data_IF_850695729064
#
_entry.id   IF_850695729064
#
_cell.length_a   1.000
_cell.length_b   1.000
_cell.length_c   1.000
_cell.angle_alpha   90.00
_cell.angle_beta   90.00
_cell.angle_gamma   90.00
#
_symmetry.space_group_name_H-M   'P 1'
#
loop_
_entity.id
_entity.type
_entity.pdbx_description
1 polymer ?
#
# COMPACT_ATOMS: atom_id res chain seq x y z
N UNK A 1 12.83 26.94 -1.26
CA UNK A 1 11.81 27.01 -2.12
C UNK A 1 11.83 26.68 -3.48
N UNK A 2 12.30 27.73 -4.22
CA UNK A 2 12.12 28.07 -5.59
C UNK A 2 13.10 26.82 -6.22
N UNK A 3 14.01 26.82 -5.90
CA UNK A 3 14.89 25.76 -6.64
C UNK A 3 14.23 24.23 -6.83
N UNK A 4 13.44 23.83 -5.64
CA UNK A 4 12.79 23.00 -5.70
C UNK A 4 11.41 22.62 -6.60
N UNK A 5 10.67 23.86 -6.59
CA UNK A 5 9.85 23.98 -7.32
C UNK A 5 10.40 23.98 -9.29
N UNK A 6 11.48 24.96 -9.41
CA UNK A 6 11.70 24.72 -10.82
C UNK A 6 12.47 23.31 -11.34
N UNK A 7 12.40 22.26 -10.22
CA UNK A 7 13.17 20.67 -10.90
C UNK A 7 11.59 19.97 -10.42
N UNK A 8 10.82 20.29 -10.50
CA UNK A 8 9.24 19.73 -9.70
C UNK A 8 9.76 18.94 -8.43
N UNK A 9 10.58 19.37 -7.80
CA UNK A 9 10.76 18.62 -6.10
C UNK A 9 9.38 18.69 -5.19
N UNK A 10 8.74 18.19 -4.84
CA UNK A 10 7.88 18.30 -4.30
C UNK A 10 8.36 18.59 -2.43
N UNK A 11 7.87 19.40 -1.74
CA UNK A 11 8.18 19.27 -0.61
C UNK A 11 6.89 19.51 0.56
N UNK A 12 6.90 18.37 0.98
CA UNK A 12 5.91 18.06 2.19
C UNK A 12 6.24 18.29 3.70
N UNK A 13 5.35 18.94 4.07
CA UNK A 13 5.44 19.11 5.79
C UNK A 13 4.70 18.16 5.96
N UNK A 14 5.18 17.78 7.09
CA UNK A 14 4.29 17.19 8.06
C UNK A 14 4.78 17.67 9.97
N UNK A 15 3.80 17.27 10.41
CA UNK A 15 4.02 17.04 12.05
C UNK A 15 4.61 16.32 12.36
N UNK A 16 5.33 16.09 13.97
CA UNK A 16 6.03 14.88 14.47
C UNK A 16 5.43 13.90 14.48
N UNK A 17 3.90 14.01 14.19
CA UNK A 17 3.18 12.28 14.34
C UNK A 17 2.82 12.15 12.97
N UNK A 18 3.51 12.79 11.59
CA UNK A 18 3.30 12.20 10.21
C UNK A 18 1.86 12.91 9.78
N UNK A 19 1.51 13.78 10.63
CA UNK A 19 0.08 14.52 10.05
C UNK A 19 0.49 15.88 8.86
N UNK A 20 -0.18 15.67 7.69
CA UNK A 20 0.55 16.60 6.93
C UNK A 20 -0.36 17.92 7.51
N UNK A 21 1.11 19.09 7.22
CA UNK A 21 0.29 20.33 7.26
C UNK A 21 0.40 20.99 5.93
N UNK A 22 1.18 20.72 4.95
CA UNK A 22 1.30 21.79 3.99
C UNK A 22 1.95 20.50 2.70
N UNK A 23 1.59 21.36 1.19
CA UNK A 23 2.86 20.90 0.64
C UNK A 23 2.94 21.99 -0.19
N UNK A 24 4.56 21.64 -0.87
CA UNK A 24 4.94 22.77 -2.03
C UNK A 24 5.02 21.98 -3.35
N UNK A 25 3.93 22.16 -4.43
CA UNK A 25 4.58 21.38 -5.62
C UNK A 25 4.77 23.00 -7.03
N UNK A 26 5.78 22.24 -7.67
CA UNK A 26 5.92 22.80 -8.69
C UNK A 26 4.82 22.92 -9.75
N UNK A 27 4.98 23.62 -10.94
CA UNK A 27 3.93 24.15 -12.01
C UNK A 27 3.36 22.97 -12.33
N UNK A 28 1.76 22.59 -11.98
CA UNK A 28 1.26 21.14 -12.44
C UNK A 28 1.03 21.22 -14.19
N UNK A 29 1.50 20.17 -13.91
CA UNK A 29 1.72 19.56 -15.84
C UNK A 29 0.09 19.69 -16.32
N UNK A 30 -0.09 20.11 -17.04
CA UNK A 30 -1.52 20.66 -17.92
C UNK A 30 -1.40 19.21 -18.44
N UNK A 31 -1.32 18.11 -18.87
CA UNK A 31 -1.84 16.90 -19.19
C UNK A 31 -3.61 16.92 -19.14
N UNK A 32 -4.35 17.37 -19.56
CA UNK A 32 -5.84 17.13 -19.27
C UNK A 32 -6.22 16.24 -19.87
N UNK A 33 -5.53 15.21 -21.21
CA UNK A 33 -5.65 13.87 -21.56
C UNK A 33 -5.48 12.98 -20.66
N UNK A 34 -4.67 13.01 -19.92
CA UNK A 34 -4.39 12.12 -19.18
C UNK A 34 -5.22 12.34 -18.01
N UNK A 35 -5.93 13.13 -17.44
CA UNK A 35 -6.87 13.09 -16.42
C UNK A 35 -8.21 12.67 -16.69
N UNK A 36 -8.33 13.23 -18.18
CA UNK A 36 -9.68 12.45 -18.72
C UNK A 36 -10.02 11.19 -18.66
N UNK A 37 -8.21 10.40 -19.40
CA UNK A 37 -8.20 9.22 -18.85
C UNK A 37 -8.36 8.41 -18.47
N UNK A 38 -7.75 9.18 -17.32
CA UNK A 38 -7.94 8.65 -15.36
C UNK A 38 -9.41 8.68 -14.91
N UNK A 39 -10.03 9.51 -15.47
CA UNK A 39 -11.40 9.38 -14.79
C UNK A 39 -12.48 8.44 -15.26
N UNK A 40 -12.51 8.42 -17.00
CA UNK A 40 -12.86 7.27 -17.49
C UNK A 40 -12.64 6.35 -17.30
N UNK A 41 -11.02 5.92 -17.29
CA UNK A 41 -10.72 4.62 -16.80
C UNK A 41 -11.30 4.05 -15.15
N UNK A 42 -11.56 5.16 -14.48
CA UNK A 42 -12.15 4.85 -13.05
C UNK A 42 -13.45 4.51 -13.21
N UNK A 43 -14.59 5.01 -14.08
CA UNK A 43 -15.49 4.66 -14.26
C UNK A 43 -16.23 3.48 -15.14
N UNK A 44 -14.93 3.04 -16.20
CA UNK A 44 -15.50 1.78 -16.62
C UNK A 44 -14.99 0.79 -15.45
N UNK A 45 -15.80 0.10 -15.53
CA UNK A 45 -15.42 -1.52 -14.50
C UNK A 45 -14.80 -2.49 -14.50
N UNK A 46 -14.45 -3.09 -16.39
CA UNK A 46 -13.48 -3.37 -16.41
C UNK A 46 -12.20 -3.28 -16.85
N UNK A 47 -11.76 -1.89 -16.82
CA UNK A 47 -10.72 -1.48 -16.98
C UNK A 47 -9.96 -0.88 -15.33
N UNK A 48 -11.07 -0.04 -14.86
CA UNK A 48 -10.84 -0.09 -13.53
C UNK A 48 -10.87 -1.50 -12.55
N UNK A 49 -11.26 -2.48 -12.82
CA UNK A 49 -10.86 -3.64 -12.39
C UNK A 49 -9.42 -4.53 -12.66
N UNK A 50 -8.95 -4.52 -13.90
CA UNK A 50 -7.79 -4.69 -14.50
C UNK A 50 -6.93 -3.97 -13.84
N UNK A 51 -6.89 -2.24 -13.46
CA UNK A 51 -5.90 -1.76 -12.87
C UNK A 51 -5.75 -2.06 -11.53
N UNK A 52 -7.00 -2.44 -10.94
CA UNK A 52 -6.83 -2.50 -9.68
C UNK A 52 -6.27 -4.18 -9.08
N UNK A 53 -6.58 -5.34 -10.12
CA UNK A 53 -5.99 -6.44 -10.34
C UNK A 53 -4.29 -6.26 -10.23
N UNK A 54 -3.45 -5.78 -11.10
CA UNK A 54 -2.40 -5.09 -11.19
C UNK A 54 -1.62 -4.95 -10.15
N UNK A 55 -2.28 -3.97 -9.18
CA UNK A 55 -1.93 -3.16 -8.19
C UNK A 55 -1.79 -4.11 -6.85
N UNK A 56 -2.57 -5.03 -6.53
CA UNK A 56 -3.17 -6.44 -5.70
C UNK A 56 -1.98 -7.21 -6.32
N UNK A 57 -1.67 -7.62 -7.12
CA UNK A 57 -1.11 -8.57 -7.78
C UNK A 57 0.62 -8.22 -7.45
N UNK A 58 0.93 -7.38 -7.45
CA UNK A 58 2.14 -6.46 -7.08
C UNK A 58 1.93 -6.19 -5.75
N UNK A 59 1.49 -6.00 -4.98
CA UNK A 59 1.10 -5.95 -3.28
C UNK A 59 1.54 -7.48 -2.74
N UNK A 60 0.31 -8.19 -3.23
CA UNK A 60 0.81 -9.91 -2.57
C UNK A 60 2.07 -10.59 -3.32
N UNK A 61 2.84 -10.09 -4.26
CA UNK A 61 3.86 -10.83 -5.16
C UNK A 61 5.16 -9.85 -3.78
N UNK A 62 5.24 -9.07 -4.05
CA UNK A 62 6.30 -8.32 -2.95
C UNK A 62 5.61 -8.60 -1.30
N UNK A 63 4.69 -9.24 -1.20
CA UNK A 63 4.77 -9.53 0.44
C UNK A 63 5.29 -10.48 0.47
N UNK A 64 4.70 -11.84 -0.47
CA UNK A 64 5.22 -12.98 -0.39
C UNK A 64 6.68 -13.57 -0.32
N UNK A 65 7.48 -12.40 -1.34
CA UNK A 65 9.23 -12.33 -1.17
C UNK A 65 9.42 -11.79 -0.25
N UNK A 66 8.61 -10.91 0.58
CA UNK A 66 9.47 -10.65 1.72
C UNK A 66 9.86 -11.87 3.18
N UNK A 67 8.38 -12.66 2.50
CA UNK A 67 8.74 -13.98 3.37
C UNK A 67 9.45 -15.12 3.21
N UNK A 68 9.96 -15.12 1.61
CA UNK A 68 10.67 -15.90 1.20
C UNK A 68 12.34 -15.25 1.53
N UNK A 69 12.51 -14.30 1.22
CA UNK A 69 13.86 -13.29 2.02
C UNK A 69 13.93 -13.84 3.56
N UNK A 70 12.81 -14.14 3.78
CA UNK A 70 13.30 -14.06 5.74
C UNK A 70 13.33 -15.01 6.05
N UNK A 71 12.99 -15.98 5.07
CA UNK A 71 13.44 -17.65 5.55
C UNK A 71 14.79 -17.79 4.82
N UNK A 72 15.13 -16.98 4.00
CA UNK A 72 16.67 -17.46 3.72
C UNK A 72 17.68 -16.95 4.42
N UNK A 73 17.31 -15.65 4.72
CA UNK A 73 18.55 -14.92 5.70
C UNK A 73 18.26 -15.19 6.61
N UNK A 74 17.40 -15.63 7.56
CA UNK A 74 16.99 -15.53 9.09
C UNK A 74 16.44 -16.59 9.53
N UNK A 75 16.65 -18.20 9.01
CA UNK A 75 16.10 -19.11 9.00
C UNK A 75 16.41 -20.37 10.40
N UNK A 76 17.67 -19.39 11.42
CA UNK A 76 17.77 -20.03 12.56
C UNK A 76 16.72 -19.19 13.61
N UNK A 77 15.95 -18.08 13.27
CA UNK A 77 15.68 -17.03 14.06
C UNK A 77 14.30 -17.09 14.17
N UNK A 78 13.04 -17.69 12.90
CA UNK A 78 11.67 -17.80 12.87
C UNK A 78 11.79 -19.39 12.58
N UNK A 79 10.38 -19.05 12.62
CA UNK A 79 9.56 -20.75 12.37
C UNK A 79 9.61 -20.47 10.62
N UNK A 80 10.53 -21.33 10.09
CA UNK A 80 10.59 -21.34 8.87
C UNK A 80 9.27 -22.35 8.02
N UNK A 81 8.88 -23.27 8.70
CA UNK A 81 7.59 -24.16 8.47
C UNK A 81 6.43 -23.03 8.44
N UNK A 82 5.77 -22.29 9.60
CA UNK A 82 4.75 -21.12 9.42
C UNK A 82 5.07 -20.27 8.27
N UNK A 83 6.15 -19.87 8.37
CA UNK A 83 6.24 -18.42 7.35
C UNK A 83 6.62 -19.41 5.90
N UNK A 84 6.91 -20.43 5.58
CA UNK A 84 6.77 -21.03 4.07
C UNK A 84 5.57 -21.37 4.08
N UNK A 85 4.26 -22.07 4.91
CA UNK A 85 2.73 -22.32 4.80
C UNK A 85 2.28 -20.82 3.90
N UNK A 86 2.68 -19.58 4.90
CA UNK A 86 2.09 -18.48 4.11
C UNK A 86 2.32 -17.88 2.36
N UNK A 87 3.69 -18.05 2.43
CA UNK A 87 4.49 -18.00 1.20
C UNK A 87 3.49 -18.98 -0.08
N UNK A 88 3.15 -19.60 0.32
CA UNK A 88 2.90 -20.92 -0.59
C UNK A 88 1.33 -20.53 -0.18
N UNK A 89 0.78 -20.00 0.49
CA UNK A 89 -0.76 -19.73 0.65
C UNK A 89 -1.01 -18.11 -0.36
N UNK A 90 0.10 -17.39 -0.01
CA UNK A 90 0.22 -16.18 -0.71
C UNK A 90 0.48 -16.56 -2.29
N UNK A 91 0.97 -17.67 -2.65
CA UNK A 91 1.34 -17.74 -4.38
C UNK A 91 0.01 -18.26 -4.88
N UNK A 92 -0.72 -19.14 -3.97
CA UNK A 92 -2.13 -19.20 -4.65
C UNK A 92 -2.97 -18.32 -4.55
N UNK A 93 -3.10 -17.48 -3.82
CA UNK A 93 -3.73 -15.94 -3.56
C UNK A 93 -3.69 -14.93 -5.18
N UNK A 94 -2.45 -14.85 -5.47
CA UNK A 94 -1.85 -14.43 -6.65
C UNK A 94 -3.15 -15.25 -7.83
N UNK A 95 -2.88 -16.50 -7.81
CA UNK A 95 -3.78 -17.18 -9.01
C UNK A 95 -5.55 -16.68 -8.74
N UNK A 96 -5.95 -16.68 -7.78
CA UNK A 96 -7.55 -16.16 -7.20
C UNK A 96 -7.42 -14.94 -7.96
N UNK A 97 -6.69 -13.84 -7.63
CA UNK A 97 -6.16 -12.22 -7.91
C UNK A 97 -6.59 -11.85 -9.57
N UNK A 98 -5.67 -13.15 -10.17
CA UNK A 98 -5.71 -13.11 -11.46
C UNK A 98 -7.01 -13.30 -12.72
N UNK A 99 -8.17 -14.13 -11.01
CA UNK A 99 -9.07 -14.62 -12.06
C UNK A 99 -10.04 -14.00 -11.19
N UNK A 100 -9.99 -13.08 -10.76
CA UNK A 100 -11.09 -12.15 -9.92
C UNK A 100 -11.83 -11.90 -10.86
N UNK A 101 -13.29 -11.76 -10.99
CA UNK A 101 -13.95 -11.20 -11.98
C UNK A 101 -15.15 -10.00 -11.35
N UNK A 102 -14.68 -9.55 -10.34
CA UNK A 102 -15.56 -8.45 -9.99
C UNK A 102 -14.74 -7.95 -8.81
N UNK A 103 -14.94 -6.46 -8.43
CA UNK A 103 -13.88 -5.75 -7.08
C UNK A 103 -14.33 -5.74 -5.99
N UNK A 104 -15.68 -6.98 -5.66
CA UNK A 104 -15.76 -7.18 -4.77
C UNK A 104 -15.36 -8.61 -4.09
N UNK A 105 -15.04 -9.40 -4.90
CA UNK A 105 -13.98 -10.78 -4.86
C UNK A 105 -12.97 -9.78 -5.07
N UNK A 106 -12.38 -9.24 -5.72
CA UNK A 106 -10.77 -8.51 -5.28
C UNK A 106 -10.10 -8.44 -4.01
N UNK A 107 -11.70 -7.58 -3.59
CA UNK A 107 -11.40 -6.82 -1.97
C UNK A 107 -11.04 -8.30 -0.81
N UNK A 108 -12.10 -9.53 -1.73
CA UNK A 108 -12.36 -10.35 -0.89
C UNK A 108 -10.69 -11.53 -0.22
N UNK A 109 -9.95 -11.44 -1.47
CA UNK A 109 -8.80 -12.21 -1.61
C UNK A 109 -7.36 -11.44 -1.35
N UNK A 110 -7.58 -10.21 -1.60
CA UNK A 110 -6.78 -8.96 -1.03
C UNK A 110 -6.91 -9.23 0.47
N UNK A 111 -8.15 -9.01 1.20
CA UNK A 111 -8.37 -9.46 2.74
C UNK A 111 -8.12 -10.33 3.08
N UNK A 112 -7.88 -11.99 2.36
CA UNK A 112 -7.31 -12.89 2.68
C UNK A 112 -5.65 -12.92 2.96
N UNK A 113 -5.28 -12.38 1.52
CA UNK A 113 -3.65 -12.48 1.52
C UNK A 113 -3.39 -11.32 2.30
N UNK A 114 -3.76 -10.28 2.72
CA UNK A 114 -3.21 -9.34 3.84
C UNK A 114 -3.44 -10.46 5.03
N UNK A 115 -4.26 -10.89 5.54
CA UNK A 115 -4.48 -11.96 6.77
C UNK A 115 -3.70 -12.95 6.60
N UNK A 116 -2.98 -13.63 5.90
CA UNK A 116 -2.38 -14.60 6.04
C UNK A 116 -0.89 -13.88 6.25
N UNK A 117 -0.48 -12.90 5.32
CA UNK A 117 0.89 -12.01 5.44
C UNK A 117 0.92 -11.24 6.99
N UNK A 118 -0.17 -10.54 7.70
CA UNK A 118 -0.07 -9.99 9.03
C UNK A 118 -0.31 -11.50 10.15
N UNK A 119 -0.15 -12.60 9.39
CA UNK A 119 -0.73 -13.65 10.36
C UNK A 119 0.79 -14.02 10.67
N UNK A 120 2.03 -13.93 10.06
CA UNK A 120 2.98 -14.21 10.71
C UNK A 120 4.25 -13.59 10.37
N UNK A 121 3.73 -11.50 10.01
CA UNK A 121 4.59 -10.53 10.61
C UNK A 121 5.22 -10.91 12.18
N UNK A 122 4.82 -11.10 13.02
CA UNK A 122 5.63 -11.52 14.54
C UNK A 122 7.09 -12.27 14.43
N UNK A 123 6.90 -12.86 12.93
CA UNK A 123 8.20 -13.61 12.65
C UNK A 123 8.98 -12.89 11.92
N UNK A 124 8.96 -11.83 11.25
CA UNK A 124 10.08 -10.79 10.79
C UNK A 124 10.44 -9.77 11.46
N UNK A 125 10.18 -9.70 13.06
CA UNK A 125 10.57 -8.82 13.90
C UNK A 125 11.85 -9.69 15.00
N UNK A 126 13.09 -9.48 14.50
CA UNK A 126 13.93 -9.92 14.87
C UNK A 126 14.63 -9.82 15.96
N UNK A 127 14.18 -8.26 16.46
CA UNK A 127 15.29 -7.57 17.58
C UNK A 127 14.14 -7.46 17.96
N UNK A 128 14.70 -6.26 19.31
CA UNK A 128 13.62 -6.02 20.79
C UNK A 128 12.38 -6.46 20.59
N UNK A 129 12.14 -7.54 20.67
CA UNK A 129 11.06 -8.46 21.14
C UNK A 129 10.07 -7.99 21.97
N UNK A 130 10.66 -8.06 23.05
CA UNK A 130 9.61 -7.30 24.18
C UNK A 130 8.99 -6.11 24.02
N UNK A 131 10.03 -5.03 23.10
CA UNK A 131 9.30 -3.50 23.23
C UNK A 131 8.07 -3.55 21.48
N UNK A 132 8.27 -4.60 20.77
CA UNK A 132 7.76 -4.90 19.13
C UNK A 132 6.75 -5.85 19.03
N UNK A 133 5.77 -6.45 20.02
CA UNK A 133 5.20 -7.56 19.91
C UNK A 133 4.36 -7.34 18.64
N UNK A 134 3.79 -8.39 18.09
CA UNK A 134 2.71 -8.03 17.28
C UNK A 134 1.83 -9.47 17.33
N UNK A 135 0.48 -8.73 17.62
CA UNK A 135 -0.79 -9.60 17.85
C UNK A 135 -1.79 -9.76 16.63
N UNK A 136 -1.34 -8.70 15.77
CA UNK A 136 -2.19 -8.51 14.77
C UNK A 136 -2.73 -7.27 14.53
N UNK A 137 -3.16 -6.99 13.09
CA UNK A 137 -3.38 -5.73 12.36
C UNK A 137 -4.47 -4.99 12.98
N UNK A 138 -4.21 -3.47 13.59
CA UNK A 138 -5.17 -2.46 13.95
C UNK A 138 -4.78 -1.26 14.00
N UNK A 139 -5.76 -0.22 13.52
CA UNK A 139 -5.23 1.17 13.21
C UNK A 139 -6.02 2.31 14.35
N UNK A 140 -6.76 1.98 14.96
CA UNK A 140 -7.46 3.29 15.37
C UNK A 140 -8.10 3.03 16.76
N UNK A 141 -7.55 3.20 17.86
CA UNK A 141 -6.20 3.28 17.89
C UNK A 141 -5.31 2.37 17.70
N UNK A 142 -4.18 2.25 16.77
CA UNK A 142 -2.78 1.30 17.29
C UNK A 142 -2.76 0.78 18.70
N UNK A 143 -2.72 -0.70 18.98
CA UNK A 143 -2.63 -0.98 20.18
C UNK A 143 -1.33 -1.44 20.33
N UNK A 144 -0.60 -1.64 20.05
CA UNK A 144 1.00 -1.59 19.95
C UNK A 144 2.31 -1.26 19.13
N UNK A 145 3.36 -0.88 19.26
CA UNK A 145 4.50 -0.27 18.85
C UNK A 145 4.36 -0.36 17.72
N UNK A 146 4.40 -1.82 16.61
CA UNK A 146 4.54 -2.33 15.40
C UNK A 146 3.05 -1.53 14.79
N UNK A 147 2.36 -1.54 15.33
CA UNK A 147 0.85 -0.64 14.87
C UNK A 147 0.99 0.31 14.86
N UNK A 148 1.53 1.05 15.62
CA UNK A 148 2.00 2.33 15.63
C UNK A 148 2.36 3.14 14.71
N UNK A 149 4.10 1.90 14.22
CA UNK A 149 5.02 2.68 13.14
C UNK A 149 4.42 1.97 11.79
N UNK A 150 3.49 1.00 11.84
CA UNK A 150 3.00 0.75 10.83
C UNK A 150 2.18 2.09 10.42
N UNK A 151 1.21 2.62 11.23
CA UNK A 151 0.06 3.49 10.88
C UNK A 151 1.20 4.42 10.87
N UNK A 152 1.93 5.32 10.87
CA UNK A 152 3.58 6.16 10.46
C UNK A 152 3.62 6.07 9.36
N UNK A 153 4.05 4.92 8.72
CA UNK A 153 4.78 4.38 7.54
C UNK A 153 4.17 4.88 6.62
N UNK A 154 2.30 4.28 6.47
CA UNK A 154 1.43 4.09 5.81
C UNK A 154 0.95 6.00 5.69
N UNK A 155 1.15 6.62 6.68
CA UNK A 155 0.70 8.07 6.40
C UNK A 155 2.08 8.53 5.58
N UNK A 156 3.17 8.10 5.69
CA UNK A 156 4.23 8.90 4.98
C UNK A 156 3.85 7.81 3.87
N UNK A 157 3.83 6.90 3.47
CA UNK A 157 3.74 6.27 1.74
C UNK A 157 2.35 7.30 1.31
N UNK A 158 1.41 7.20 1.79
CA UNK A 158 0.10 7.72 1.02
C UNK A 158 0.47 9.63 0.57
N UNK A 159 1.34 10.33 1.50
CA UNK A 159 1.91 11.24 1.39
C UNK A 159 3.01 11.54 0.28
N UNK A 160 3.69 10.79 0.02
CA UNK A 160 4.72 10.38 -0.98
C UNK A 160 3.95 9.79 -2.54
N UNK A 161 3.24 8.94 -2.10
CA UNK A 161 2.59 8.53 -3.54
C UNK A 161 1.17 9.58 -4.02
N UNK A 162 0.59 10.62 -3.55
CA UNK A 162 -0.03 11.83 -3.69
C UNK A 162 0.62 12.77 -4.29
N UNK A 163 1.92 12.91 -3.47
CA UNK A 163 3.13 13.56 -3.93
C UNK A 163 3.48 13.13 -5.73
N UNK A 164 3.70 12.25 -6.02
CA UNK A 164 4.10 11.73 -7.29
C UNK A 164 3.20 11.60 -8.14
N UNK A 165 1.45 10.71 -7.88
CA UNK A 165 0.66 11.62 -8.79
C UNK A 165 0.10 12.48 -8.88
N UNK A 166 0.28 13.92 -7.90
CA UNK A 166 -0.06 15.11 -8.58
C UNK A 166 1.34 15.61 -9.21
N UNK A 167 2.68 15.35 -9.01
CA UNK A 167 3.86 15.43 -10.11
C UNK A 167 3.60 15.24 -11.39
N UNK A 168 3.05 14.19 -11.94
CA UNK A 168 2.57 13.69 -13.27
C UNK A 168 0.92 13.89 -13.47
N UNK A 169 0.33 14.93 -12.96
CA UNK A 169 -1.01 15.66 -12.67
C UNK A 169 -1.91 14.64 -12.75
N UNK A 170 -1.89 13.77 -12.43
CA UNK A 170 -3.19 12.28 -11.76
C UNK A 170 -3.79 12.93 -10.53
N UNK A 171 -5.05 12.56 -10.37
CA UNK A 171 -5.98 12.83 -9.03
C UNK A 171 -5.90 12.05 -8.05
N UNK A 172 -5.06 11.96 -7.18
CA UNK A 172 -4.66 10.56 -5.80
C UNK A 172 -6.30 10.82 -5.27
N UNK A 173 -7.14 11.29 -5.61
CA UNK A 173 -8.86 11.20 -4.88
C UNK A 173 -10.06 9.64 -6.03
N UNK A 174 -8.74 9.60 -7.28
CA UNK A 174 -9.99 8.84 -7.98
C UNK A 174 -9.17 7.44 -7.61
N UNK A 175 -10.64 6.48 -7.41
CA UNK A 175 -9.94 5.17 -6.88
C UNK A 175 -10.10 4.25 -8.02
N UNK A 176 -9.64 3.16 -7.76
CA UNK A 176 -10.36 1.89 -9.10
C UNK A 176 -10.73 0.59 -8.09
N UNK A 177 -10.36 0.28 -7.38
CA UNK A 177 -11.03 -0.84 -5.88
C UNK A 177 -12.05 -0.29 -5.03
N UNK A 178 -11.51 1.10 -4.34
CA UNK A 178 -12.19 1.47 -3.49
C UNK A 178 -13.22 2.45 -3.96
N UNK A 179 -14.63 2.85 -3.30
CA UNK A 179 -15.72 3.61 -3.58
C UNK A 179 -14.79 5.36 -3.02
N UNK A 180 -15.24 5.91 -4.36
CA UNK A 180 -14.56 7.46 -3.89
C UNK A 180 -15.31 8.14 -2.60
N UNK A 181 -14.40 8.91 -2.02
CA UNK A 181 -15.38 9.13 -1.00
C UNK A 181 -14.55 10.88 -0.90
N UNK A 182 -15.47 11.33 -0.81
CA UNK A 182 -15.04 13.19 -0.70
C UNK A 182 -13.95 13.70 0.78
N UNK A 183 -12.63 13.71 0.47
CA UNK A 183 -12.13 14.41 1.20
C UNK A 183 -11.06 12.88 1.74
N UNK A 184 -10.98 11.94 1.12
CA UNK A 184 -10.45 10.55 1.00
C UNK A 184 -9.82 10.27 -0.08
N UNK A 185 -8.15 10.12 0.48
CA UNK A 185 -6.96 9.95 -1.26
C UNK A 185 -7.71 8.37 -1.27
N UNK A 186 -7.50 8.11 -2.75
CA UNK A 186 -8.02 6.10 -2.97
C UNK A 186 -6.67 5.67 -3.35
N UNK A 187 -5.77 5.85 -2.70
CA UNK A 187 -4.23 5.14 -3.10
C UNK A 187 -4.66 3.51 -2.52
#
# INVERSE_FOLDING_TARGET
MGACAQRNISLCFLTPQGNFLARILGKTKGNVVLRQQQYLSSSDDTISLEIAKNCILGKVYNSRWVLERAVRDHSLQIDVQKVKLASISLKQSLLYIQNASSKDQLRGYEGEAASIYFGVLDQLILQQKQDFVFQGRNKRPPLDNVNALLSFVYTLLTNSITSALETVGLDPYVGYMHTDRPGRVSL
#
